data_IF_684836978267
#
_entry.id   IF_684836978267
#
_cell.length_a   1.000
_cell.length_b   1.000
_cell.length_c   1.000
_cell.angle_alpha   90.00
_cell.angle_beta   90.00
_cell.angle_gamma   90.00
#
_symmetry.space_group_name_H-M   'P 1'
#
loop_
_entity.id
_entity.type
_entity.pdbx_description
1 polymer ?
#
# COMPACT_ATOMS: atom_id res chain seq x y z
N UNK A 1 8.79 62.05 23.29
CA UNK A 1 7.50 61.38 23.19
C UNK A 1 7.93 60.71 21.62
N UNK A 2 8.17 59.21 21.64
CA UNK A 2 8.55 58.98 20.42
C UNK A 2 7.31 58.04 20.35
N UNK A 3 6.99 58.69 18.92
CA UNK A 3 5.92 57.85 17.75
C UNK A 3 6.28 57.00 17.72
N UNK A 4 5.35 55.69 18.55
CA UNK A 4 5.77 53.88 17.88
C UNK A 4 5.18 54.13 16.57
N UNK A 5 6.33 54.04 15.49
CA UNK A 5 5.97 53.84 14.10
C UNK A 5 5.23 52.35 14.04
N UNK A 6 4.39 51.94 14.21
CA UNK A 6 4.12 50.93 13.36
C UNK A 6 4.62 50.57 12.14
N UNK A 7 5.44 50.08 11.78
CA UNK A 7 6.16 49.72 11.00
C UNK A 7 5.13 48.03 10.96
N UNK A 8 3.89 47.79 10.41
CA UNK A 8 3.19 47.20 9.35
C UNK A 8 4.23 46.78 8.74
N UNK A 9 5.15 45.75 8.52
CA UNK A 9 5.83 45.46 7.44
C UNK A 9 5.87 43.64 7.45
N UNK A 10 4.23 43.18 6.87
CA UNK A 10 4.38 41.85 6.87
C UNK A 10 5.41 40.86 5.70
N UNK A 11 5.63 39.60 6.21
CA UNK A 11 6.58 39.23 5.05
C UNK A 11 6.55 39.32 3.73
N UNK A 12 4.94 39.23 3.28
CA UNK A 12 4.26 39.06 2.09
C UNK A 12 4.67 40.79 1.54
N UNK A 13 4.24 41.79 2.07
CA UNK A 13 4.58 42.82 1.89
C UNK A 13 5.85 43.36 1.57
N UNK A 14 7.05 42.50 2.33
CA UNK A 14 8.23 43.10 2.14
C UNK A 14 8.63 41.60 0.63
N UNK A 15 8.57 40.65 0.34
CA UNK A 15 8.77 39.63 -0.21
C UNK A 15 7.86 40.77 -1.83
N UNK A 16 6.80 41.08 -1.67
CA UNK A 16 5.65 41.64 -2.83
C UNK A 16 6.61 42.94 -3.24
N UNK A 17 7.37 43.84 -2.21
CA UNK A 17 8.55 44.82 -2.95
C UNK A 17 9.78 45.25 -3.05
N UNK A 18 9.80 43.32 -3.23
CA UNK A 18 11.25 43.04 -3.28
C UNK A 18 11.30 42.48 -4.56
N UNK A 19 10.12 41.64 -4.99
CA UNK A 19 9.51 41.17 -6.59
C UNK A 19 9.59 43.14 -7.52
N UNK A 20 9.31 43.68 -6.67
CA UNK A 20 8.60 44.70 -7.67
C UNK A 20 9.94 45.51 -8.14
N UNK A 21 10.89 45.58 -6.93
CA UNK A 21 12.34 46.28 -6.87
C UNK A 21 13.64 45.68 -7.68
N UNK A 22 13.01 43.97 -8.15
CA UNK A 22 13.73 43.41 -9.33
C UNK A 22 12.94 43.64 -10.83
N UNK A 23 11.73 44.00 -10.88
CA UNK A 23 10.92 44.25 -11.86
C UNK A 23 11.42 45.69 -12.88
N UNK A 24 12.03 46.30 -11.84
CA UNK A 24 12.60 48.15 -12.31
C UNK A 24 14.07 47.63 -12.99
N UNK A 25 14.92 46.97 -12.88
CA UNK A 25 16.12 46.28 -13.48
C UNK A 25 16.20 46.04 -14.70
N UNK A 26 16.38 46.34 -15.77
CA UNK A 26 16.88 46.39 -17.01
C UNK A 26 17.34 44.90 -17.72
N UNK A 27 18.25 44.73 -17.07
CA UNK A 27 18.99 43.10 -16.71
C UNK A 27 17.68 41.73 -16.95
N UNK A 28 16.97 42.05 -16.70
CA UNK A 28 16.11 40.53 -16.46
C UNK A 28 14.56 40.40 -17.48
N UNK A 29 14.54 40.58 -18.45
CA UNK A 29 13.63 40.10 -19.44
C UNK A 29 12.87 39.02 -19.18
N UNK A 30 14.06 37.70 -18.90
CA UNK A 30 14.17 36.59 -18.51
C UNK A 30 12.76 36.31 -17.54
N UNK A 31 12.83 37.08 -16.32
CA UNK A 31 12.45 36.94 -15.59
C UNK A 31 10.74 37.22 -15.21
N UNK A 32 10.62 38.70 -16.42
CA UNK A 32 9.36 39.13 -16.63
C UNK A 32 7.82 38.18 -16.45
N UNK A 33 8.39 37.56 -17.82
CA UNK A 33 7.64 36.41 -18.23
C UNK A 33 6.61 35.28 -17.00
N UNK A 34 7.71 35.61 -15.94
CA UNK A 34 7.45 34.31 -14.87
C UNK A 34 6.68 34.96 -13.62
N UNK A 35 6.95 36.50 -13.47
CA UNK A 35 6.51 37.34 -12.64
C UNK A 35 4.92 37.37 -12.15
N UNK A 36 4.21 37.74 -13.16
CA UNK A 36 2.98 38.96 -13.32
C UNK A 36 1.85 37.86 -12.82
N UNK A 37 1.74 37.05 -13.30
CA UNK A 37 0.40 36.26 -13.08
C UNK A 37 0.56 35.63 -11.80
N UNK A 38 1.98 34.87 -11.61
CA UNK A 38 2.10 33.68 -10.63
C UNK A 38 2.35 34.32 -9.19
N UNK A 39 2.98 35.45 -9.03
CA UNK A 39 3.02 36.01 -7.74
C UNK A 39 1.74 36.23 -7.10
N UNK A 40 1.12 37.00 -7.50
CA UNK A 40 -0.48 37.85 -6.94
C UNK A 40 -0.97 36.52 -6.02
N UNK A 41 -1.37 35.01 -7.35
CA UNK A 41 -1.96 34.06 -6.65
C UNK A 41 -1.08 33.59 -5.48
N UNK A 42 -0.06 33.05 -5.40
CA UNK A 42 0.90 32.89 -4.78
C UNK A 42 0.66 33.70 -3.47
N UNK A 43 0.89 34.91 -3.23
CA UNK A 43 0.89 35.71 -2.44
C UNK A 43 -0.90 35.38 -1.68
N UNK A 44 -1.71 35.51 -2.51
CA UNK A 44 -3.18 35.75 -2.17
C UNK A 44 -3.28 34.42 -1.48
N UNK A 45 -2.92 32.88 -1.67
CA UNK A 45 -2.82 32.22 -1.04
C UNK A 45 -1.60 31.48 0.30
N UNK A 46 -0.70 32.74 0.16
CA UNK A 46 0.12 32.60 1.48
C UNK A 46 -0.83 33.34 2.70
N UNK A 47 -1.20 34.50 2.19
CA UNK A 47 -2.27 35.58 2.91
C UNK A 47 -3.17 34.33 3.70
N UNK A 48 -3.88 33.45 2.75
CA UNK A 48 -5.04 32.05 3.25
C UNK A 48 -4.51 31.90 4.59
N UNK A 49 -3.17 30.97 4.02
CA UNK A 49 -2.15 30.44 5.15
C UNK A 49 -2.42 30.62 6.40
N UNK A 50 -1.74 32.33 6.10
CA UNK A 50 -1.35 32.82 7.64
C UNK A 50 -2.77 33.38 8.45
N UNK A 51 -3.76 33.98 7.67
CA UNK A 51 -4.88 34.04 8.55
C UNK A 51 -5.38 32.42 9.47
N UNK A 52 -5.29 31.35 8.77
CA UNK A 52 -5.80 30.25 9.61
C UNK A 52 -4.81 29.81 10.52
N UNK A 53 -3.35 30.09 10.23
CA UNK A 53 -2.69 29.90 11.26
C UNK A 53 -2.76 30.97 12.55
N UNK A 54 -3.09 32.33 12.01
CA UNK A 54 -3.24 33.37 13.01
C UNK A 54 -4.29 32.97 14.06
N UNK A 55 -5.63 32.31 13.29
CA UNK A 55 -6.62 31.89 14.71
C UNK A 55 -6.37 31.02 15.03
N UNK A 56 -5.81 29.91 14.76
CA UNK A 56 -5.64 28.77 14.78
C UNK A 56 -3.97 28.68 16.40
N UNK A 57 -3.18 29.95 15.89
CA UNK A 57 -2.01 30.28 17.47
C UNK A 57 -2.60 31.22 18.44
N UNK A 58 -3.85 31.60 17.87
CA UNK A 58 -4.53 32.21 19.63
C UNK A 58 -4.58 31.76 20.60
N UNK A 59 -4.40 32.72 21.64
CA UNK A 59 -4.20 32.47 23.09
C UNK A 59 -5.90 31.43 23.52
N UNK A 60 -6.39 32.05 22.96
CA UNK A 60 -8.21 32.26 22.97
C UNK A 60 -8.73 30.71 22.48
N UNK A 61 -7.67 29.73 21.16
CA UNK A 61 -8.33 28.79 20.95
C UNK A 61 -8.86 27.60 21.90
N UNK A 62 -7.78 27.49 22.35
CA UNK A 62 -8.51 25.84 23.27
C UNK A 62 -9.61 26.40 24.55
N UNK A 63 -10.06 27.78 24.62
CA UNK A 63 -10.97 28.66 25.53
C UNK A 63 -12.19 29.00 25.06
N UNK A 64 -12.09 28.81 23.72
CA UNK A 64 -13.49 29.18 22.65
C UNK A 64 -13.48 28.79 21.45
N UNK A 65 -14.37 27.81 21.56
CA UNK A 65 -14.96 27.43 20.48
C UNK A 65 -15.25 27.44 19.03
N UNK A 66 -15.56 29.06 19.40
CA UNK A 66 -16.13 29.98 18.09
C UNK A 66 -14.33 30.03 17.16
N UNK A 67 -13.34 29.94 17.86
CA UNK A 67 -12.15 30.08 17.19
C UNK A 67 -11.91 28.78 16.22
N UNK A 68 -12.14 27.70 17.29
CA UNK A 68 -12.57 26.29 16.21
C UNK A 68 -12.64 26.06 15.40
N UNK A 69 -14.26 26.37 15.39
CA UNK A 69 -15.34 26.29 14.36
C UNK A 69 -14.67 27.47 13.53
N UNK A 70 -13.74 28.65 13.67
CA UNK A 70 -13.60 29.42 12.37
C UNK A 70 -12.51 28.82 11.64
N UNK A 71 -11.45 28.36 12.25
CA UNK A 71 -10.73 27.09 11.66
C UNK A 71 -11.31 26.37 10.58
N UNK A 72 -12.32 25.70 11.32
CA UNK A 72 -13.11 24.20 10.32
C UNK A 72 -13.97 25.51 8.97
N UNK A 73 -14.67 26.80 9.34
CA UNK A 73 -14.83 27.37 8.43
C UNK A 73 -13.49 27.50 7.23
N UNK A 74 -13.26 28.65 7.57
CA UNK A 74 -11.48 28.97 6.76
C UNK A 74 -10.93 27.62 5.96
N UNK A 75 -10.72 26.51 6.50
CA UNK A 75 -10.38 25.42 6.36
C UNK A 75 -11.09 25.10 4.94
N UNK A 76 -12.20 24.46 5.19
CA UNK A 76 -13.28 24.23 4.22
C UNK A 76 -13.54 24.70 2.70
N UNK A 77 -13.44 26.45 3.19
CA UNK A 77 -13.24 27.40 2.23
C UNK A 77 -11.99 27.18 1.27
N UNK A 78 -10.73 27.34 2.29
CA UNK A 78 -9.59 26.49 1.10
C UNK A 78 -9.03 25.39 0.72
N UNK A 79 -9.61 24.58 1.20
CA UNK A 79 -9.58 23.18 0.43
C UNK A 79 -10.28 23.18 -0.54
N UNK A 80 -11.21 23.87 -0.53
CA UNK A 80 -12.14 24.04 -2.54
C UNK A 80 -10.94 24.71 -3.09
N UNK A 81 -10.25 25.92 -2.88
CA UNK A 81 -8.88 26.36 -3.66
C UNK A 81 -7.73 25.73 -3.98
N UNK A 82 -7.48 24.63 -2.95
CA UNK A 82 -7.05 23.37 -3.11
C UNK A 82 -7.29 22.67 -4.41
N UNK A 83 -8.09 22.01 -4.31
CA UNK A 83 -9.25 20.58 -5.23
C UNK A 83 -9.28 21.53 -6.68
N UNK A 84 -9.66 22.57 -6.79
CA UNK A 84 -9.36 23.75 -7.94
C UNK A 84 -8.37 23.88 -8.71
N UNK A 85 -7.63 24.39 -8.09
CA UNK A 85 -5.71 24.91 -8.73
C UNK A 85 -4.48 23.96 -8.57
N UNK A 86 -4.59 22.49 -8.35
CA UNK A 86 -3.86 21.92 -8.45
C UNK A 86 -2.29 22.46 -8.12
N UNK A 87 -2.63 23.18 -7.34
CA UNK A 87 -1.65 23.83 -6.37
C UNK A 87 -1.02 22.80 -5.12
N UNK A 88 0.17 21.97 -5.43
CA UNK A 88 0.64 20.85 -4.79
C UNK A 88 1.51 21.61 -3.35
N UNK A 89 1.77 22.57 -3.54
CA UNK A 89 2.51 23.25 -2.33
C UNK A 89 1.44 23.84 -1.02
N UNK A 90 0.55 24.45 -1.90
CA UNK A 90 -0.77 25.51 -0.83
C UNK A 90 -1.42 24.08 -0.72
N UNK A 91 -1.93 23.31 -1.01
CA UNK A 91 -2.27 21.34 -0.46
C UNK A 91 -1.75 21.18 0.53
N UNK A 92 -0.57 21.13 0.29
CA UNK A 92 0.63 20.05 1.00
C UNK A 92 0.55 21.19 2.64
N UNK A 93 0.45 22.30 2.68
CA UNK A 93 0.23 23.17 3.53
C UNK A 93 -0.53 23.27 4.51
N UNK A 94 -2.08 22.82 3.73
CA UNK A 94 -3.25 23.00 4.19
C UNK A 94 -3.61 21.27 4.61
N UNK A 95 -2.78 20.35 4.46
CA UNK A 95 -2.91 18.57 4.89
C UNK A 95 -1.95 19.00 5.98
N UNK A 96 -0.89 19.70 6.30
CA UNK A 96 0.34 19.84 7.22
C UNK A 96 -0.85 20.47 8.85
N UNK A 97 -1.45 21.36 8.28
CA UNK A 97 -2.67 22.25 9.26
C UNK A 97 -3.35 21.23 9.72
N UNK A 98 -3.75 20.36 8.80
CA UNK A 98 -5.05 19.31 9.04
C UNK A 98 -4.41 18.40 10.37
N UNK A 99 -3.51 18.02 9.98
CA UNK A 99 -2.63 17.12 11.19
C UNK A 99 -2.89 17.62 12.32
N UNK A 100 -2.07 19.50 12.44
CA UNK A 100 -2.02 19.87 13.27
C UNK A 100 -3.70 20.29 14.47
N UNK A 101 -4.12 20.61 13.81
CA UNK A 101 -5.85 20.88 14.05
C UNK A 101 -6.48 19.51 14.83
N UNK A 102 -6.38 18.14 14.37
CA UNK A 102 -7.20 17.40 14.79
C UNK A 102 -6.38 17.17 15.92
N UNK A 103 -4.91 17.01 16.03
CA UNK A 103 -3.98 16.56 17.32
C UNK A 103 -4.74 17.44 18.41
N UNK A 104 -4.39 19.23 18.04
CA UNK A 104 -4.52 19.66 18.91
C UNK A 104 -6.53 19.87 19.72
N UNK A 105 -7.11 19.43 18.67
CA UNK A 105 -8.53 19.30 19.06
C UNK A 105 -9.35 18.50 19.81
N UNK A 106 -8.63 16.98 19.56
CA UNK A 106 -8.93 15.72 19.81
C UNK A 106 -9.00 16.23 21.43
N UNK A 107 -8.06 16.65 22.29
CA UNK A 107 -8.62 16.82 23.80
C UNK A 107 -9.71 18.02 24.04
N UNK A 108 -10.53 18.81 23.13
CA UNK A 108 -11.02 19.83 23.40
C UNK A 108 -12.70 19.32 22.95
N UNK A 109 -13.62 20.15 23.87
CA UNK A 109 -14.94 19.81 23.96
C UNK A 109 -15.94 21.06 23.40
N UNK A 110 -15.71 21.07 21.84
CA UNK A 110 -16.37 21.69 21.72
C UNK A 110 -17.41 21.43 20.82
N UNK A 111 -18.72 21.51 20.98
CA UNK A 111 -19.82 20.70 20.53
C UNK A 111 -20.37 21.33 19.66
N UNK A 112 -20.29 20.32 18.09
CA UNK A 112 -20.89 20.95 16.92
C UNK A 112 -19.83 20.91 15.89
N UNK A 113 -18.30 21.04 16.38
CA UNK A 113 -17.10 21.21 16.17
C UNK A 113 -16.65 19.95 15.03
N UNK A 114 -16.07 19.41 14.55
CA UNK A 114 -15.29 18.12 13.36
C UNK A 114 -14.23 18.37 14.35
N UNK A 115 -13.72 16.93 14.97
CA UNK A 115 -12.70 16.84 15.45
C UNK A 115 -11.28 16.29 13.80
N UNK A 116 -12.44 15.98 13.12
CA UNK A 116 -11.31 15.49 12.23
C UNK A 116 -11.67 16.23 10.85
N UNK A 117 -10.60 16.59 9.47
CA UNK A 117 -10.78 17.38 8.78
C UNK A 117 -10.84 16.52 7.53
N UNK A 118 -11.15 17.33 6.56
CA UNK A 118 -11.53 16.07 5.10
C UNK A 118 -9.73 16.67 4.81
N UNK A 119 -9.25 15.49 3.92
CA UNK A 119 -7.91 15.17 3.59
C UNK A 119 -7.55 16.47 2.35
N UNK A 120 -6.59 17.20 1.87
CA UNK A 120 -7.13 17.85 1.20
C UNK A 120 -5.73 16.99 0.03
N UNK A 121 -5.43 15.63 -0.17
CA UNK A 121 -4.93 15.01 -0.91
C UNK A 121 -6.15 14.03 -1.47
N UNK A 122 -6.79 14.06 -2.55
CA UNK A 122 -7.50 13.10 -2.73
C UNK A 122 -7.19 11.61 -2.72
N UNK A 123 -7.55 10.39 -2.22
CA UNK A 123 -7.51 8.90 -2.02
C UNK A 123 -6.89 9.03 -3.31
N UNK A 124 -5.54 8.90 -2.84
CA UNK A 124 -4.76 8.23 -4.45
C UNK A 124 -5.25 7.21 -4.39
N UNK A 125 -5.74 6.75 -5.49
CA UNK A 125 -6.35 5.72 -5.96
C UNK A 125 -5.21 4.26 -6.12
N UNK A 126 -4.15 4.72 -6.59
CA UNK A 126 -2.98 4.45 -6.29
C UNK A 126 -2.47 3.80 -5.37
N UNK A 127 -2.68 3.98 -3.85
CA UNK A 127 -2.27 3.60 -2.35
C UNK A 127 -3.05 2.47 -2.52
N UNK A 128 -4.85 2.38 -2.95
CA UNK A 128 -5.52 0.86 -2.58
C UNK A 128 -5.78 -0.20 -3.74
N UNK A 129 -5.12 0.63 -5.23
CA UNK A 129 -5.20 -0.14 -6.44
C UNK A 129 -3.66 -0.95 -6.61
N UNK A 130 -2.70 -0.14 -6.06
CA UNK A 130 -1.10 -0.57 -5.75
C UNK A 130 -1.52 -2.15 -5.31
N UNK A 131 -2.14 -2.33 -3.79
CA UNK A 131 -2.10 -3.81 -3.31
C UNK A 131 -3.20 -4.79 -4.22
N UNK A 132 -3.99 -4.02 -4.62
CA UNK A 132 -5.02 -4.90 -5.16
C UNK A 132 -5.10 -5.70 -6.78
N UNK A 133 -4.26 -4.76 -7.77
CA UNK A 133 -3.30 -4.85 -8.56
C UNK A 133 -2.62 -6.29 -8.89
N UNK A 134 -1.43 -6.05 -7.81
CA UNK A 134 -0.65 -7.29 -7.18
C UNK A 134 -1.20 -8.21 -6.88
N UNK A 135 -2.10 -8.63 -6.17
CA UNK A 135 -3.26 -9.37 -5.72
C UNK A 135 -3.91 -9.84 -6.93
N UNK A 136 -4.42 -9.28 -7.54
CA UNK A 136 -4.98 -9.91 -8.38
C UNK A 136 -4.11 -10.20 -9.54
N UNK A 137 -3.02 -10.12 -10.45
CA UNK A 137 -1.42 -10.14 -11.22
C UNK A 137 -1.84 -11.50 -10.56
N UNK A 138 -1.39 -11.81 -9.65
CA UNK A 138 -0.69 -13.07 -8.69
C UNK A 138 -1.24 -14.18 -9.04
N UNK A 139 -2.55 -14.31 -8.28
CA UNK A 139 -3.63 -14.82 -8.43
C UNK A 139 -3.80 -15.53 -10.02
N UNK A 140 -3.67 -14.59 -10.93
CA UNK A 140 -3.95 -14.97 -12.03
C UNK A 140 -2.60 -15.75 -12.59
N UNK A 141 -1.70 -15.47 -12.17
CA UNK A 141 -0.26 -15.86 -12.61
C UNK A 141 -0.51 -17.42 -12.03
N UNK A 142 -0.91 -17.70 -10.67
CA UNK A 142 -0.71 -18.78 -9.88
C UNK A 142 -1.73 -19.38 -10.73
N UNK A 143 -3.11 -19.21 -11.26
CA UNK A 143 -4.04 -19.83 -11.66
C UNK A 143 -3.78 -20.60 -13.26
N UNK A 144 -2.71 -19.57 -13.98
CA UNK A 144 -2.72 -20.09 -15.22
C UNK A 144 -1.77 -21.33 -15.22
N UNK A 145 -0.18 -21.13 -14.00
CA UNK A 145 0.57 -21.94 -13.40
C UNK A 145 0.11 -23.27 -13.20
N UNK A 146 -1.01 -22.85 -12.18
CA UNK A 146 -2.21 -24.24 -11.72
C UNK A 146 -2.65 -24.90 -13.04
N UNK A 147 -3.10 -24.38 -13.96
CA UNK A 147 -3.51 -25.03 -15.37
C UNK A 147 -2.53 -25.20 -16.25
N UNK A 148 -1.81 -24.97 -16.23
CA UNK A 148 -0.49 -25.09 -17.73
C UNK A 148 0.65 -25.68 -17.34
N UNK A 149 1.07 -25.10 -16.09
CA UNK A 149 2.47 -25.82 -15.68
C UNK A 149 1.88 -27.14 -14.76
N UNK A 150 2.44 -28.06 -16.20
CA UNK A 150 2.08 -29.38 -15.53
C UNK A 150 2.78 -30.24 -14.41
N UNK A 151 2.49 -29.40 -13.33
CA UNK A 151 3.06 -30.61 -12.07
C UNK A 151 2.11 -31.67 -12.18
N UNK A 152 0.95 -31.52 -12.46
CA UNK A 152 0.01 -32.87 -12.29
C UNK A 152 0.53 -33.91 -13.14
N UNK A 153 0.98 -33.81 -14.02
CA UNK A 153 1.57 -35.06 -14.73
C UNK A 153 3.03 -35.38 -14.25
N UNK A 154 4.09 -33.89 -14.04
CA UNK A 154 4.85 -34.47 -13.02
C UNK A 154 5.35 -35.17 -11.92
N UNK A 155 4.50 -34.81 -10.78
CA UNK A 155 4.05 -35.47 -10.46
C UNK A 155 3.69 -36.44 -10.01
N UNK A 156 2.75 -36.40 -10.85
CA UNK A 156 2.28 -38.46 -10.95
C UNK A 156 3.67 -39.08 -11.32
N UNK A 157 4.28 -38.58 -12.51
CA UNK A 157 5.55 -39.07 -13.03
C UNK A 157 6.21 -39.94 -11.95
N UNK A 158 6.34 -38.56 -10.73
CA UNK A 158 7.70 -39.25 -9.38
C UNK A 158 6.77 -40.11 -8.50
N UNK A 159 5.38 -40.02 -8.29
CA UNK A 159 4.62 -40.95 -7.39
C UNK A 159 4.95 -42.20 -8.21
N UNK A 160 4.40 -42.65 -9.71
CA UNK A 160 4.78 -43.92 -10.39
C UNK A 160 5.82 -44.51 -10.47
N UNK A 161 7.02 -43.17 -10.39
CA UNK A 161 8.89 -43.49 -10.00
C UNK A 161 9.00 -44.71 -8.94
N UNK A 162 8.10 -43.63 -7.53
CA UNK A 162 8.54 -43.96 -6.68
C UNK A 162 7.85 -45.67 -5.99
N UNK A 163 6.24 -45.79 -6.87
CA UNK A 163 5.81 -47.02 -6.44
C UNK A 163 6.85 -47.90 -7.17
N UNK A 164 7.06 -47.64 -8.24
CA UNK A 164 8.29 -49.24 -9.18
C UNK A 164 9.12 -49.25 -8.36
N UNK A 165 9.95 -47.64 -7.82
CA UNK A 165 11.23 -48.59 -6.51
C UNK A 165 10.80 -49.03 -5.49
N UNK A 166 9.78 -49.14 -5.16
CA UNK A 166 9.29 -49.85 -3.79
C UNK A 166 8.62 -51.30 -4.31
N UNK A 167 8.26 -51.53 -5.00
CA UNK A 167 8.10 -52.82 -5.51
C UNK A 167 8.78 -53.92 -5.88
N UNK A 168 10.41 -52.94 -6.58
CA UNK A 168 11.42 -54.03 -7.10
C UNK A 168 12.12 -54.28 -5.52
N UNK A 169 12.06 -53.26 -4.75
CA UNK A 169 12.62 -53.40 -3.05
C UNK A 169 12.16 -54.43 -2.26
N UNK A 170 10.51 -54.79 -2.61
CA UNK A 170 9.63 -55.69 -1.70
C UNK A 170 9.99 -57.20 -2.47
N UNK A 171 10.00 -57.11 -4.11
CA UNK A 171 10.57 -58.18 -4.53
C UNK A 171 12.04 -58.71 -3.92
N UNK A 172 12.92 -57.90 -4.08
CA UNK A 172 14.48 -58.69 -3.48
C UNK A 172 14.31 -58.68 -2.16
N UNK A 173 13.42 -58.34 -1.23
CA UNK A 173 13.23 -58.83 0.27
C UNK A 173 12.76 -60.00 0.03
N UNK A 174 11.86 -60.65 -0.41
CA UNK A 174 10.68 -61.96 -0.69
C UNK A 174 12.09 -62.79 -1.17
N UNK A 175 12.45 -62.78 -2.22
CA UNK A 175 14.12 -63.57 -3.39
C UNK A 175 14.43 -63.83 -1.95
N UNK A 176 15.55 -63.01 -1.26
CA UNK A 176 16.22 -63.13 0.07
C UNK A 176 15.79 -63.82 1.01
N UNK A 177 14.31 -64.05 1.65
CA UNK A 177 13.83 -64.76 2.68
C UNK A 177 13.74 -66.19 1.97
N UNK A 178 13.38 -66.37 0.62
CA UNK A 178 12.98 -67.57 0.32
C UNK A 178 14.61 -68.51 0.28
N UNK A 179 15.06 -67.77 0.60
CA UNK A 179 16.84 -69.17 0.34
C UNK A 179 17.29 -69.44 1.84
N UNK A 180 16.01 -68.86 2.70
CA UNK A 180 16.42 -69.19 4.51
C UNK A 180 15.67 -70.14 5.28
N UNK A 181 14.82 -70.79 4.39
CA UNK A 181 14.10 -72.04 4.77
C UNK A 181 13.47 -72.70 4.39
N UNK A 182 13.51 -73.94 4.35
CA UNK A 182 13.31 -74.93 3.21
C UNK A 182 13.50 -76.50 4.31
N UNK A 183 12.32 -76.18 5.57
CA UNK A 183 12.61 -77.68 6.32
C UNK A 183 10.78 -77.99 6.64
N UNK A 184 10.64 -78.95 6.25
CA UNK A 184 9.46 -80.09 6.76
C UNK A 184 8.37 -79.74 5.70
N UNK A 185 7.72 -81.03 5.77
CA UNK A 185 7.18 -82.53 5.59
C UNK A 185 5.44 -83.00 5.79
N UNK A 186 5.24 -83.84 5.22
CA UNK A 186 3.49 -84.28 5.16
C UNK A 186 2.88 -83.87 3.86
N UNK A 187 1.80 -84.65 3.55
CA UNK A 187 1.64 -86.62 4.40
C UNK A 187 0.81 -86.65 2.81
N UNK A 188 0.45 -87.95 2.42
CA UNK A 188 -0.48 -88.09 1.39
C UNK A 188 -1.36 -88.55 1.43
N UNK A 189 -2.54 -88.56 -0.35
CA UNK A 189 -3.22 -90.18 0.10
C UNK A 189 -3.57 -90.08 -2.00
N UNK A 190 -3.03 -91.83 -1.95
CA UNK A 190 -2.64 -92.14 -3.11
C UNK A 190 -4.21 -92.08 -4.31
N UNK A 191 -3.98 -92.23 -5.47
CA UNK A 191 -4.79 -93.35 -6.33
C UNK A 191 -3.93 -93.58 -7.35
N UNK A 192 -4.06 -95.18 -7.52
CA UNK A 192 -3.41 -96.21 -8.26
C UNK A 192 -3.73 -96.73 -9.71
N UNK A 193 -2.56 -96.58 -10.64
CA UNK A 193 -2.82 -97.41 -11.46
C UNK A 193 -1.56 -98.29 -11.93
N UNK A 194 -1.68 -99.58 -11.52
CA UNK A 194 -0.63 -100.79 -12.02
C UNK A 194 -1.10 -100.87 -13.30
N UNK A 195 0.23 -101.12 -14.26
CA UNK A 195 0.15 -101.93 -15.47
C UNK A 195 1.85 -103.09 -15.21
N UNK A 196 1.13 -104.29 -15.43
CA UNK A 196 2.24 -105.41 -15.41
C UNK A 196 3.05 -105.13 -16.84
N UNK A 197 4.26 -105.63 -17.28
CA UNK A 197 5.05 -106.52 -18.45
C UNK A 197 5.18 -107.38 -18.31
N UNK A 198 4.99 -108.04 -19.44
CA UNK A 198 5.20 -109.69 -19.43
C UNK A 198 6.39 -109.46 -20.73
N UNK A 199 7.75 -110.19 -19.80
CA UNK A 199 8.15 -110.87 -20.99
C UNK A 199 8.36 -111.91 -21.48
N UNK A 200 8.68 -112.66 -22.81
CA UNK A 200 8.91 -113.64 -23.60
C UNK A 200 9.50 -114.73 -23.09
N UNK A 201 9.76 -115.79 -23.47
CA UNK A 201 10.53 -116.87 -23.62
C UNK A 201 11.42 -117.16 -25.17
#
# INVERSE_FOLDING_TARGET
MFKNKENNYTPQIFYKKFLESIRDDVTLETCNDYLDYDIDVILGKMEKLIELYKIFFDEKFNENCSYVSQCVILYNEYLKICHNDKDHEFCNELEKFRYKYEDRVAPLNCVGVPKTLESTIPFDSFVILLPCTIILITTFILFILYKFTGIGPLLRLQMRKKKYKSSNLSQHMNTMQQTYGTTSRKSGNKTYKISYPSVGS
#
